data_IF_513670192210
#
_entry.id   IF_513670192210
#
_cell.length_a   1.000
_cell.length_b   1.000
_cell.length_c   1.000
_cell.angle_alpha   90.00
_cell.angle_beta   90.00
_cell.angle_gamma   90.00
#
_symmetry.space_group_name_H-M   'P 1'
#
loop_
_entity.id
_entity.type
_entity.pdbx_description
1 polymer ?
#
# COMPACT_ATOMS: atom_id res chain seq x y z
N UNK A 1 -33.72 -12.51 4.82
CA UNK A 1 -32.73 -13.03 4.18
C UNK A 1 -31.01 -12.31 4.01
N UNK A 2 -31.48 -10.98 3.81
CA UNK A 2 -29.93 -9.45 3.66
C UNK A 2 -29.33 -10.27 5.05
N UNK A 3 -29.78 -10.12 6.14
CA UNK A 3 -28.65 -10.31 7.57
C UNK A 3 -28.05 -11.26 7.73
N UNK A 4 -28.61 -12.51 7.45
CA UNK A 4 -27.81 -14.01 7.78
C UNK A 4 -26.31 -13.66 6.26
N UNK A 5 -26.66 -13.42 5.04
CA UNK A 5 -25.49 -12.74 4.66
C UNK A 5 -24.39 -11.85 5.14
N UNK A 6 -25.12 -10.54 5.74
CA UNK A 6 -23.94 -9.75 6.15
C UNK A 6 -23.46 -10.39 7.38
N UNK A 7 -23.92 -11.22 8.11
CA UNK A 7 -23.49 -11.69 9.11
C UNK A 7 -22.87 -12.87 8.74
N UNK A 8 -22.83 -13.62 7.23
CA UNK A 8 -21.44 -14.30 7.07
C UNK A 8 -20.57 -13.39 6.49
N UNK A 9 -21.00 -12.42 6.08
CA UNK A 9 -19.25 -11.86 5.40
C UNK A 9 -18.97 -11.09 6.29
N UNK A 10 -19.23 -10.85 7.09
CA UNK A 10 -18.60 -10.48 8.58
C UNK A 10 -17.41 -11.88 9.36
N UNK A 11 -18.58 -12.60 9.25
CA UNK A 11 -17.58 -14.24 10.31
C UNK A 11 -16.51 -14.13 8.70
N UNK A 12 -16.63 -14.69 7.93
CA UNK A 12 -15.73 -14.50 6.99
C UNK A 12 -14.21 -13.67 6.98
N UNK A 13 -14.65 -12.61 6.84
CA UNK A 13 -13.89 -11.04 7.52
C UNK A 13 -12.85 -11.71 8.67
N UNK A 14 -13.72 -11.96 9.67
CA UNK A 14 -13.20 -11.75 10.55
C UNK A 14 -12.24 -13.35 11.07
N UNK A 15 -12.57 -14.31 10.30
CA UNK A 15 -11.84 -15.54 9.89
C UNK A 15 -10.75 -14.94 9.30
N UNK A 16 -10.44 -14.85 8.00
CA UNK A 16 -9.42 -14.22 7.33
C UNK A 16 -8.79 -13.51 7.89
N UNK A 17 -9.33 -12.06 8.81
CA UNK A 17 -8.14 -11.35 9.37
C UNK A 17 -6.91 -12.17 10.71
N UNK A 18 -8.17 -13.09 11.23
CA UNK A 18 -7.59 -14.07 11.94
C UNK A 18 -6.25 -14.88 11.74
N UNK A 19 -6.35 -15.30 10.51
CA UNK A 19 -5.56 -16.40 9.65
C UNK A 19 -4.43 -15.36 9.09
N UNK A 20 -4.65 -14.20 8.87
CA UNK A 20 -3.39 -13.23 8.46
C UNK A 20 -2.45 -12.90 9.69
N UNK A 21 -3.45 -12.89 10.84
CA UNK A 21 -2.55 -12.20 11.82
C UNK A 21 -1.27 -13.33 12.50
N UNK A 22 -1.79 -14.96 11.86
CA UNK A 22 -1.15 -16.18 12.65
C UNK A 22 -0.16 -16.35 11.23
N UNK A 23 -0.55 -15.87 10.43
CA UNK A 23 0.76 -16.30 9.36
C UNK A 23 1.57 -15.08 9.31
N UNK A 24 1.35 -13.83 9.74
CA UNK A 24 2.10 -12.38 9.74
C UNK A 24 3.50 -12.87 11.04
N UNK A 25 2.87 -13.84 12.05
CA UNK A 25 3.67 -13.75 13.28
C UNK A 25 4.61 -15.23 13.12
N UNK A 26 4.18 -16.08 12.55
CA UNK A 26 5.01 -16.81 11.77
C UNK A 26 6.19 -17.08 10.64
N UNK A 27 5.47 -16.12 9.97
CA UNK A 27 6.63 -15.35 8.89
C UNK A 27 7.93 -14.42 9.49
N UNK A 28 7.25 -13.65 10.81
CA UNK A 28 8.11 -13.10 11.19
C UNK A 28 9.53 -13.29 11.74
N UNK A 29 9.10 -14.17 12.84
CA UNK A 29 10.01 -15.13 13.35
C UNK A 29 11.33 -15.59 12.67
N UNK A 30 10.94 -16.01 11.66
CA UNK A 30 12.44 -16.34 10.48
C UNK A 30 13.00 -15.04 9.81
N UNK A 31 11.80 -14.26 9.38
CA UNK A 31 12.22 -12.69 8.89
C UNK A 31 13.17 -11.99 9.92
N UNK A 32 12.94 -12.35 11.46
CA UNK A 32 13.79 -11.35 12.36
C UNK A 32 15.44 -12.26 12.34
N UNK A 33 15.47 -13.79 12.24
CA UNK A 33 16.72 -14.69 12.45
C UNK A 33 17.43 -14.54 11.03
N UNK A 34 17.07 -13.95 9.80
CA UNK A 34 17.41 -13.88 8.75
C UNK A 34 17.89 -12.77 8.77
N UNK A 35 17.31 -11.35 9.00
CA UNK A 35 17.53 -9.84 9.36
C UNK A 35 18.88 -9.86 9.53
N UNK A 36 18.93 -10.03 11.08
CA UNK A 36 19.47 -10.13 12.66
C UNK A 36 19.12 -8.52 12.82
N UNK A 37 20.08 -7.97 14.18
CA UNK A 37 19.46 -6.52 14.70
C UNK A 37 20.11 -5.46 13.68
N UNK A 38 21.15 -5.87 12.79
CA UNK A 38 21.08 -4.14 11.88
C UNK A 38 20.18 -4.12 10.81
N UNK A 39 19.75 -5.41 10.30
CA UNK A 39 18.60 -5.61 9.29
C UNK A 39 17.18 -5.05 9.17
N UNK A 40 16.63 -5.66 10.73
CA UNK A 40 15.86 -5.05 11.29
C UNK A 40 15.69 -3.79 11.60
N UNK A 41 16.60 -3.21 12.39
CA UNK A 41 16.53 -1.34 12.21
C UNK A 41 17.02 -1.06 11.53
N UNK A 42 17.48 -0.96 10.16
CA UNK A 42 17.20 -0.57 8.88
C UNK A 42 15.56 -0.35 8.64
N UNK A 43 15.22 -1.58 8.28
CA UNK A 43 13.85 -2.14 7.72
C UNK A 43 12.81 -0.47 8.86
N UNK A 44 13.07 -1.33 10.09
CA UNK A 44 12.15 -0.38 11.24
C UNK A 44 12.25 1.06 10.63
N UNK A 45 13.53 2.04 10.45
CA UNK A 45 13.85 2.96 10.33
C UNK A 45 13.00 3.93 8.53
N UNK A 46 13.09 2.41 7.62
CA UNK A 46 12.82 3.02 6.49
C UNK A 46 11.26 2.22 6.02
N UNK A 47 10.18 2.37 7.13
CA UNK A 47 9.22 1.50 6.92
C UNK A 47 8.16 2.79 7.16
N UNK A 48 8.38 3.75 7.77
CA UNK A 48 7.60 4.96 7.93
C UNK A 48 7.91 5.45 6.13
N UNK A 49 8.23 5.41 5.53
CA UNK A 49 8.13 6.19 4.29
C UNK A 49 7.25 5.29 3.60
N UNK A 50 7.42 4.16 3.06
CA UNK A 50 6.86 2.98 2.67
C UNK A 50 5.52 3.04 2.97
N UNK A 51 5.33 3.07 4.31
CA UNK A 51 3.54 3.09 5.18
C UNK A 51 3.17 4.43 4.44
N UNK A 52 3.65 5.45 4.50
CA UNK A 52 2.83 6.60 3.93
C UNK A 52 2.39 6.27 2.45
N UNK A 53 3.28 5.73 1.76
CA UNK A 53 3.26 5.44 -0.18
C UNK A 53 1.52 4.15 0.31
N UNK A 54 2.05 3.57 1.26
CA UNK A 54 0.49 2.44 1.47
C UNK A 54 -0.70 3.11 1.30
N UNK A 55 -0.41 4.11 2.51
CA UNK A 55 -1.72 4.78 2.94
C UNK A 55 -2.87 5.33 1.78
N UNK A 56 -1.46 6.20 0.90
CA UNK A 56 -1.82 6.49 -0.39
C UNK A 56 -3.31 6.12 -1.30
N UNK A 57 -2.07 4.86 -1.41
CA UNK A 57 -2.98 3.49 -2.20
C UNK A 57 -4.01 3.06 -1.52
N UNK A 58 -3.80 2.91 -0.31
CA UNK A 58 -5.06 1.92 0.19
C UNK A 58 -6.36 3.10 0.43
N UNK A 59 -6.31 4.01 1.11
CA UNK A 59 -7.16 5.21 1.48
C UNK A 59 -7.51 6.04 0.77
N UNK A 60 -6.37 7.04 0.38
CA UNK A 60 -6.77 8.48 -0.19
C UNK A 60 -6.82 8.36 -1.62
N UNK A 61 -5.86 7.70 -2.45
CA UNK A 61 -6.56 8.14 -3.69
C UNK A 61 -7.86 6.90 -3.84
N UNK A 62 -7.97 5.51 -3.78
CA UNK A 62 -9.34 5.08 -3.46
C UNK A 62 -10.51 5.96 -3.23
N UNK A 63 -10.53 6.57 -2.51
CA UNK A 63 -11.44 7.35 -1.80
C UNK A 63 -11.51 8.30 -2.41
N UNK A 64 -10.78 9.26 -2.76
CA UNK A 64 -10.96 10.39 -4.13
C UNK A 64 -11.60 10.16 -5.20
N UNK A 65 -11.21 9.19 -5.86
CA UNK A 65 -11.69 8.51 -7.33
C UNK A 65 -13.52 7.68 -7.15
N UNK A 66 -13.30 7.27 -5.92
CA UNK A 66 -14.52 6.74 -5.84
C UNK A 66 -15.54 8.08 -5.73
N UNK A 67 -15.28 8.94 -4.89
CA UNK A 67 -16.39 10.26 -4.62
C UNK A 67 -16.62 11.36 -5.69
N UNK A 68 -14.96 11.60 -6.66
CA UNK A 68 -15.23 12.23 -7.65
C UNK A 68 -14.94 11.73 -9.32
N UNK A 69 -15.05 10.23 -9.25
CA UNK A 69 -14.75 9.72 -10.63
C UNK A 69 -16.14 8.83 -10.65
N UNK A 70 -16.16 8.19 -9.62
CA UNK A 70 -16.99 7.02 -9.49
C UNK A 70 -18.68 6.91 -10.15
N UNK A 71 -19.01 8.08 -9.43
CA UNK A 71 -20.33 8.46 -9.64
C UNK A 71 -20.48 8.92 -11.34
N UNK A 72 -19.45 9.16 -12.35
CA UNK A 72 -19.48 9.48 -13.82
C UNK A 72 -19.53 7.96 -14.66
N UNK A 73 -18.91 7.23 -13.88
CA UNK A 73 -18.67 5.76 -14.52
C UNK A 73 -17.82 6.21 -16.21
N UNK A 74 -16.76 7.29 -16.12
CA UNK A 74 -16.12 7.76 -17.52
C UNK A 74 -14.95 7.06 -17.29
N UNK A 75 -14.80 5.90 -18.68
CA UNK A 75 -13.35 5.26 -18.40
C UNK A 75 -12.55 6.19 -19.05
N UNK A 76 -12.57 7.08 -19.78
CA UNK A 76 -11.89 8.83 -20.25
C UNK A 76 -11.52 9.09 -18.57
N UNK A 77 -12.22 9.65 -17.87
CA UNK A 77 -11.89 10.39 -16.53
C UNK A 77 -10.95 9.30 -15.70
N UNK A 78 -11.14 7.59 -15.26
CA UNK A 78 -9.93 7.10 -15.16
C UNK A 78 -9.17 7.11 -15.38
N UNK A 79 -8.69 7.03 -16.81
CA UNK A 79 -7.49 7.00 -17.41
C UNK A 79 -6.78 8.10 -17.37
N UNK A 80 -7.77 9.45 -17.07
CA UNK A 80 -6.65 10.57 -16.82
C UNK A 80 -6.37 10.61 -15.49
N UNK A 81 -6.86 10.06 -14.31
CA UNK A 81 -6.47 10.07 -13.15
C UNK A 81 -5.31 9.18 -12.57
N UNK A 82 -5.30 7.87 -13.38
CA UNK A 82 -4.07 7.26 -13.75
C UNK A 82 -2.98 7.97 -14.11
N UNK A 83 -3.02 8.22 -15.47
CA UNK A 83 -1.91 9.47 -15.87
C UNK A 83 -1.87 10.33 -14.63
N UNK A 84 -1.91 11.61 -14.07
CA UNK A 84 -2.20 12.30 -13.39
C UNK A 84 -1.74 11.80 -12.06
N UNK A 85 -2.25 10.40 -11.44
CA UNK A 85 -1.84 10.43 -10.18
C UNK A 85 -0.36 9.32 -10.66
N UNK A 86 -0.08 9.27 -11.64
CA UNK A 86 1.01 8.06 -12.26
C UNK A 86 2.22 8.79 -12.22
N UNK A 87 1.97 10.01 -12.61
CA UNK A 87 2.91 11.05 -13.10
C UNK A 87 3.72 11.79 -11.34
N UNK A 88 2.19 11.86 -10.45
CA UNK A 88 2.98 12.24 -9.07
C UNK A 88 3.78 11.42 -8.33
N UNK A 89 3.07 9.85 -8.80
CA UNK A 89 4.54 8.90 -8.16
C UNK A 89 5.24 8.90 -8.36
N UNK A 90 5.67 9.03 -9.88
CA UNK A 90 6.81 9.12 -10.74
C UNK A 90 7.79 10.38 -9.87
N UNK A 91 6.91 11.38 -9.98
CA UNK A 91 7.88 12.85 -9.37
C UNK A 91 8.25 11.88 -7.95
N UNK A 92 7.24 11.45 -6.90
CA UNK A 92 8.12 11.31 -5.45
C UNK A 92 9.42 10.15 -6.01
N UNK A 93 8.85 9.50 -6.61
CA UNK A 93 9.96 8.42 -6.54
C UNK A 93 11.40 9.21 -7.00
N UNK A 94 11.19 10.12 -8.12
CA UNK A 94 12.46 10.95 -8.11
C UNK A 94 12.88 11.61 -6.76
N UNK A 95 11.80 12.44 -6.09
CA UNK A 95 12.23 13.11 -5.17
C UNK A 95 12.57 11.91 -4.16
N UNK A 96 12.35 11.07 -3.97
CA UNK A 96 12.58 10.61 -2.39
C UNK A 96 14.34 9.77 -2.87
N UNK A 97 14.35 9.31 -4.14
CA UNK A 97 15.60 8.75 -4.67
C UNK A 97 16.68 9.63 -4.88
N UNK A 98 16.44 10.68 -5.25
CA UNK A 98 17.75 11.89 -4.83
C UNK A 98 18.23 12.33 -3.73
N UNK A 99 17.17 12.58 -2.81
CA UNK A 99 17.02 13.11 -1.52
C UNK A 99 17.56 11.84 -0.58
N UNK A 100 17.77 10.58 -1.33
CA UNK A 100 17.58 9.26 -0.26
C UNK A 100 18.71 9.44 0.61
N UNK A 101 20.35 9.97 0.61
CA UNK A 101 21.10 10.18 0.79
C UNK A 101 21.16 11.44 2.16
N UNK A 102 20.45 12.62 1.88
CA UNK A 102 20.12 13.66 2.59
C UNK A 102 18.97 12.94 3.47
N UNK A 103 18.34 12.62 3.66
CA UNK A 103 17.11 11.67 4.18
C UNK A 103 17.36 10.78 4.89
N UNK A 104 19.00 10.25 4.88
CA UNK A 104 19.50 9.36 5.67
C UNK A 104 20.50 9.49 6.32
N UNK A 105 21.53 10.58 6.19
CA UNK A 105 21.49 11.78 7.11
C UNK A 105 20.77 12.86 8.31
N UNK A 106 19.89 12.89 7.72
CA UNK A 106 18.79 13.29 8.68
C UNK A 106 18.15 12.73 10.51
N UNK A 107 18.31 10.91 9.36
CA UNK A 107 17.30 10.05 10.27
C UNK A 107 18.83 9.65 10.95
N UNK A 108 19.95 10.25 11.10
CA UNK A 108 21.12 9.91 11.45
C UNK A 108 22.04 8.97 11.61
N UNK A 109 21.79 8.12 10.16
CA UNK A 109 22.61 6.56 9.36
C UNK A 109 22.46 7.24 8.14
N UNK A 110 23.94 7.53 7.37
CA UNK A 110 23.93 7.04 6.10
C UNK A 110 24.04 6.07 5.05
N UNK A 111 24.28 5.18 5.79
CA UNK A 111 24.21 3.33 5.56
C UNK A 111 22.58 3.22 5.07
N UNK A 112 21.68 4.09 5.91
CA UNK A 112 20.33 3.55 5.03
C UNK A 112 19.63 4.57 3.62
N UNK A 113 20.68 4.58 3.01
CA UNK A 113 21.15 5.28 1.51
C UNK A 113 19.81 4.73 0.66
N UNK A 114 20.91 3.59 0.70
CA UNK A 114 20.45 2.29 -0.49
C UNK A 114 18.81 1.87 -0.14
N UNK A 115 18.64 1.69 1.06
CA UNK A 115 17.54 1.03 1.30
C UNK A 115 16.28 2.06 0.87
N UNK A 116 16.59 3.26 1.07
CA UNK A 116 15.47 5.19 0.75
C UNK A 116 15.30 4.48 -0.20
N UNK A 117 16.35 4.01 -1.36
CA UNK A 117 16.60 4.02 -2.69
C UNK A 117 15.44 2.99 -2.95
N UNK A 118 15.65 1.75 -2.21
CA UNK A 118 14.98 0.52 -2.75
C UNK A 118 13.48 0.83 -2.33
N UNK A 119 13.29 1.58 -1.33
CA UNK A 119 11.74 1.90 -0.85
C UNK A 119 11.18 2.58 -1.79
N UNK A 120 11.65 3.92 -2.20
CA UNK A 120 11.11 4.92 -3.49
C UNK A 120 10.90 3.98 -4.54
N UNK A 121 11.11 3.01 -5.02
CA UNK A 121 10.58 2.31 -6.06
C UNK A 121 9.00 1.79 -5.87
N UNK A 122 8.84 1.56 -4.99
CA UNK A 122 6.85 1.81 -4.31
C UNK A 122 6.14 2.41 -5.07
N UNK A 123 6.43 4.12 -5.08
CA UNK A 123 5.90 5.05 -5.35
C UNK A 123 5.37 4.65 -6.42
N UNK A 124 6.16 4.10 -7.76
CA UNK A 124 6.11 4.22 -8.93
C UNK A 124 4.37 3.35 -9.16
N UNK A 125 4.51 2.15 -8.23
CA UNK A 125 3.25 1.42 -8.50
C UNK A 125 1.56 1.97 -7.59
N UNK A 126 2.33 2.63 -6.50
CA UNK A 126 1.66 3.16 -5.74
C UNK A 126 -0.07 4.12 -5.97
N UNK A 127 0.24 4.73 -6.97
CA UNK A 127 -0.90 5.24 -8.01
C UNK A 127 -1.74 4.45 -8.76
N UNK A 128 -1.25 3.64 -9.64
CA UNK A 128 -2.03 2.92 -10.33
C UNK A 128 -2.74 2.06 -9.47
N UNK A 129 -2.46 1.08 -8.21
CA UNK A 129 -2.86 0.41 -7.19
C UNK A 129 -4.15 1.19 -6.91
N UNK A 130 -3.82 2.34 -6.31
CA UNK A 130 -4.59 3.83 -6.00
C UNK A 130 -5.89 3.72 -6.28
N UNK A 131 -5.75 3.83 -8.08
CA UNK A 131 -6.73 4.44 -8.66
C UNK A 131 -7.68 3.02 -9.32
N UNK A 132 -7.10 1.90 -9.38
CA UNK A 132 -7.29 0.26 -9.54
C UNK A 132 -8.64 0.20 -8.79
N UNK A 133 -8.32 0.38 -7.44
CA UNK A 133 -8.65 0.15 -6.32
C UNK A 133 -10.44 0.83 -5.88
N UNK A 134 -9.92 2.29 -6.63
CA UNK A 134 -10.83 2.91 -6.90
C UNK A 134 -12.04 2.73 -7.45
N UNK A 135 -11.55 2.41 -8.75
CA UNK A 135 -12.38 1.71 -9.71
C UNK A 135 -13.77 0.77 -9.61
N UNK A 136 -12.91 -0.33 -8.89
CA UNK A 136 -13.11 -1.53 -8.91
C UNK A 136 -14.12 -1.56 -7.24
N UNK A 137 -13.76 -0.21 -6.40
CA UNK A 137 -15.18 -0.12 -5.17
C UNK A 137 -16.31 0.91 -5.58
N UNK A 138 -15.86 1.63 -6.71
CA UNK A 138 -17.16 2.47 -7.88
C UNK A 138 -17.70 1.91 -7.90
N UNK A 139 -17.61 0.04 -8.84
CA UNK A 139 -18.55 -0.61 -9.38
C UNK A 139 -18.95 -1.24 -8.57
N UNK A 140 -19.25 -1.05 -7.28
CA UNK A 140 -19.68 -1.91 -5.54
C UNK A 140 -19.18 -3.54 -6.02
N UNK A 141 -17.71 -3.80 -6.60
CA UNK A 141 -17.05 -4.69 -6.65
C UNK A 141 -16.00 -4.60 -5.34
N UNK A 142 -16.69 -5.35 -4.26
CA UNK A 142 -16.08 -5.17 -3.20
C UNK A 142 -14.87 -6.33 -3.08
N UNK A 143 -14.95 -7.38 -3.43
CA UNK A 143 -13.88 -8.67 -3.86
C UNK A 143 -12.43 -8.01 -4.03
N UNK A 144 -12.34 -7.68 -5.15
CA UNK A 144 -10.81 -7.07 -5.75
C UNK A 144 -10.23 -6.21 -4.51
N UNK A 145 -10.88 -5.25 -4.14
CA UNK A 145 -9.89 -4.26 -3.07
C UNK A 145 -10.01 -4.86 -2.00
N UNK A 146 -10.71 -6.05 -1.53
CA UNK A 146 -10.83 -7.08 -0.28
C UNK A 146 -9.69 -7.66 -0.27
N UNK A 147 -9.23 -8.90 -1.82
CA UNK A 147 -8.10 -9.40 -1.78
C UNK A 147 -6.72 -8.67 -2.19
N UNK A 148 -6.79 -7.54 -2.39
CA UNK A 148 -5.67 -6.52 -2.64
C UNK A 148 -5.04 -5.96 -1.56
N UNK A 149 -6.17 -6.18 -0.40
CA UNK A 149 -5.77 -5.33 1.02
C UNK A 149 -5.07 -6.66 1.85
N UNK A 150 -5.75 -8.20 1.49
CA UNK A 150 -5.10 -9.24 2.13
C UNK A 150 -3.63 -9.44 1.83
N UNK A 151 -4.00 -9.24 0.36
CA UNK A 151 -2.38 -9.53 -0.06
C UNK A 151 -1.29 -8.69 0.24
N UNK A 152 -1.36 -7.39 0.40
CA UNK A 152 -0.58 -6.73 1.29
C UNK A 152 0.07 -6.26 2.51
N UNK A 153 -1.18 -6.84 2.87
CA UNK A 153 -1.20 -7.17 5.02
C UNK A 153 -0.45 -8.94 5.03
N UNK A 154 -0.07 -9.36 3.83
CA UNK A 154 0.67 -10.80 3.92
C UNK A 154 2.24 -10.27 4.01
N UNK A 155 2.46 -9.12 3.18
CA UNK A 155 3.98 -8.54 3.00
C UNK A 155 4.19 -7.19 3.96
N UNK A 156 3.27 -7.26 4.94
CA UNK A 156 3.47 -6.46 6.67
C UNK A 156 4.40 -7.30 7.38
#
# INVERSE_FOLDING_TARGET
>A
MKHKEAFNGVVVLTAALIVIKILSAVYRIPYQNILGDTGLYAYQQVYPIVALGMILSMNAIPSAITQNIGKYHSDEAYAKAVAYIQLVGILLFIAIFVFANNIAHMMGDGHLTPMIQAASLSFIFIGMLGVLRGYYQSANNMTVPAISRLSNKLYE
#
